data_IF_439185016567
#
_entry.id   IF_439185016567
#
_cell.length_a   1.000
_cell.length_b   1.000
_cell.length_c   1.000
_cell.angle_alpha   90.00
_cell.angle_beta   90.00
_cell.angle_gamma   90.00
#
_symmetry.space_group_name_H-M   'P 1'
#
loop_
_entity.id
_entity.type
_entity.pdbx_description
1 polymer ?
#
# COMPACT_ATOMS: atom_id res chain seq x y z
N UNK A 1 -16.00 42.32 -18.12
CA UNK A 1 -16.25 41.71 -17.96
C UNK A 1 -15.30 40.62 -17.82
N UNK A 2 -14.41 40.89 -16.46
CA UNK A 2 -13.45 40.07 -16.27
C UNK A 2 -14.14 38.48 -15.60
N UNK A 3 -14.20 37.70 -16.84
CA UNK A 3 -14.47 36.38 -15.69
C UNK A 3 -13.16 35.45 -15.12
N UNK A 4 -13.14 35.42 -13.85
CA UNK A 4 -12.42 34.58 -13.14
C UNK A 4 -13.10 33.24 -13.39
N UNK A 5 -11.93 32.31 -14.19
CA UNK A 5 -12.68 30.99 -14.01
C UNK A 5 -12.72 30.54 -12.29
N UNK A 6 -13.60 29.85 -12.16
CA UNK A 6 -12.87 28.80 -10.42
C UNK A 6 -12.48 27.54 -10.51
N UNK A 7 -11.34 27.46 -10.18
CA UNK A 7 -10.46 26.35 -10.19
C UNK A 7 -11.63 25.48 -9.65
N UNK A 8 -11.54 24.06 -10.02
CA UNK A 8 -12.50 23.10 -9.80
C UNK A 8 -11.42 22.46 -8.05
N UNK A 9 -11.97 22.55 -6.95
CA UNK A 9 -11.79 22.13 -5.72
C UNK A 9 -10.87 21.31 -5.56
N UNK A 10 -11.04 20.26 -6.48
CA UNK A 10 -10.75 18.91 -6.79
C UNK A 10 -8.97 18.66 -7.19
N UNK A 11 -8.40 19.85 -8.49
CA UNK A 11 -7.42 19.73 -8.21
C UNK A 11 -6.32 20.58 -7.57
N UNK A 12 -6.97 21.25 -6.84
CA UNK A 12 -6.56 22.40 -6.03
C UNK A 12 -6.21 21.28 -4.32
N UNK A 13 -6.81 20.71 -4.28
CA UNK A 13 -6.53 19.44 -3.14
C UNK A 13 -5.59 18.61 -3.24
N UNK A 14 -5.36 17.43 -4.30
CA UNK A 14 -4.11 16.86 -4.27
C UNK A 14 -2.88 17.51 -4.64
N UNK A 15 -2.76 18.56 -5.69
CA UNK A 15 -1.85 18.96 -5.98
C UNK A 15 -1.51 20.00 -4.84
N UNK A 16 -2.30 20.64 -3.64
CA UNK A 16 -2.05 20.99 -2.88
C UNK A 16 -1.28 20.56 -1.35
N UNK A 17 -1.78 18.98 -1.28
CA UNK A 17 -1.19 17.97 -0.48
C UNK A 17 -0.18 17.31 -1.20
N UNK A 18 -0.08 17.03 -2.13
CA UNK A 18 1.41 16.74 -2.69
C UNK A 18 2.44 17.96 -2.36
N UNK A 19 2.13 19.22 -2.58
CA UNK A 19 2.99 20.43 -2.51
C UNK A 19 3.44 20.90 -0.92
N UNK A 20 2.66 19.92 0.08
CA UNK A 20 2.30 20.45 1.05
C UNK A 20 3.48 19.60 1.96
N UNK A 21 3.56 18.55 1.55
CA UNK A 21 4.19 17.05 1.93
C UNK A 21 5.62 16.74 1.58
N UNK A 22 6.40 17.77 0.20
CA UNK A 22 7.43 17.64 -0.15
C UNK A 22 8.40 18.25 0.31
N UNK A 23 9.49 17.21 0.26
CA UNK A 23 10.94 18.46 0.63
C UNK A 23 11.32 18.75 -0.27
N UNK A 24 12.19 19.80 -0.25
CA UNK A 24 13.41 20.56 -1.06
C UNK A 24 13.49 20.01 -2.42
N UNK A 25 13.85 18.88 -2.36
CA UNK A 25 14.93 17.80 -3.52
C UNK A 25 13.64 17.26 -4.30
N UNK A 26 12.70 16.56 -4.13
CA UNK A 26 11.98 16.18 -4.76
C UNK A 26 11.23 17.37 -5.83
N UNK A 27 11.13 18.82 -5.46
CA UNK A 27 10.85 19.31 -6.59
C UNK A 27 11.58 19.94 -7.24
N UNK A 28 12.97 19.77 -6.74
CA UNK A 28 13.56 20.04 -7.97
C UNK A 28 13.82 18.42 -9.29
N UNK A 29 14.10 17.66 -9.10
CA UNK A 29 13.98 16.29 -10.10
C UNK A 29 12.91 15.92 -10.98
N UNK A 30 11.33 16.32 -10.16
CA UNK A 30 10.48 16.70 -11.19
C UNK A 30 10.42 17.76 -12.52
N UNK A 31 10.52 18.69 -12.15
CA UNK A 31 11.55 20.29 -13.08
C UNK A 31 12.21 19.75 -14.04
N UNK A 32 13.16 18.73 -13.73
CA UNK A 32 14.21 18.26 -14.59
C UNK A 32 13.53 17.19 -15.76
N UNK A 33 12.53 16.38 -15.21
CA UNK A 33 12.30 15.33 -15.93
C UNK A 33 11.08 15.77 -16.90
N UNK A 34 10.27 16.66 -16.34
CA UNK A 34 9.01 17.26 -17.46
C UNK A 34 9.33 18.34 -18.52
N UNK A 35 10.82 18.72 -18.69
CA UNK A 35 11.33 19.16 -19.60
C UNK A 35 11.28 18.64 -20.67
N UNK A 36 11.32 17.20 -21.09
CA UNK A 36 12.13 16.69 -22.23
C UNK A 36 10.76 15.62 -22.87
N UNK A 37 9.49 15.77 -22.27
CA UNK A 37 8.52 14.82 -23.15
C UNK A 37 6.82 16.29 -22.88
N UNK A 38 6.68 16.74 -24.11
CA UNK A 38 5.20 16.93 -24.88
C UNK A 38 5.47 17.96 -25.62
N UNK A 39 5.56 17.61 -27.54
CA UNK A 39 5.01 19.11 -28.07
C UNK A 39 3.94 19.21 -28.57
N UNK A 40 2.70 18.50 -27.98
CA UNK A 40 1.55 18.09 -27.94
C UNK A 40 0.86 17.74 -27.06
N UNK A 41 0.72 18.95 -26.29
CA UNK A 41 -0.56 18.84 -25.25
C UNK A 41 -2.03 19.10 -25.14
N UNK A 42 -3.06 18.70 -25.27
CA UNK A 42 -4.06 18.95 -25.08
C UNK A 42 -4.47 19.70 -23.39
N UNK A 43 -5.63 20.16 -23.41
CA UNK A 43 -5.70 21.46 -22.29
C UNK A 43 -5.83 20.50 -20.93
N UNK A 44 -5.20 20.93 -20.16
CA UNK A 44 -4.44 20.07 -18.93
C UNK A 44 -5.67 20.06 -17.75
N UNK A 45 -7.31 20.28 -17.92
CA UNK A 45 -8.03 20.72 -17.30
C UNK A 45 -9.00 19.27 -16.40
N UNK A 46 -8.87 18.34 -17.12
CA UNK A 46 -9.41 16.87 -17.10
C UNK A 46 -8.46 15.48 -16.99
N UNK A 47 -7.18 15.65 -16.73
CA UNK A 47 -6.28 14.38 -16.96
C UNK A 47 -6.04 13.93 -14.72
N UNK A 48 -6.49 14.90 -14.49
CA UNK A 48 -5.92 14.89 -12.62
C UNK A 48 -7.60 13.74 -12.43
N UNK A 49 -8.36 14.01 -13.04
CA UNK A 49 -10.00 13.48 -12.37
C UNK A 49 -9.81 11.61 -12.84
N UNK A 50 -8.38 11.25 -13.15
CA UNK A 50 -8.73 9.68 -13.56
C UNK A 50 -7.36 8.99 -13.51
N UNK A 51 -6.29 9.86 -13.00
CA UNK A 51 -5.22 9.20 -12.90
C UNK A 51 -5.02 7.81 -11.37
N UNK A 52 -4.69 6.47 -11.71
CA UNK A 52 -3.85 5.94 -11.17
C UNK A 52 -2.97 6.34 -9.91
N UNK A 53 -3.56 6.21 -9.06
CA UNK A 53 -2.70 6.73 -7.71
C UNK A 53 -1.99 5.38 -6.97
N UNK A 54 -0.78 5.36 -6.89
CA UNK A 54 -0.15 4.14 -5.84
C UNK A 54 -0.41 4.25 -4.22
N UNK A 55 -1.20 3.76 -3.46
CA UNK A 55 -1.55 3.99 -1.91
C UNK A 55 -0.44 3.58 -1.37
N UNK A 56 -0.01 2.12 -1.56
CA UNK A 56 1.14 1.60 -1.04
C UNK A 56 2.21 0.93 -2.08
N UNK A 57 4.03 0.66 -1.66
CA UNK A 57 4.95 0.46 -2.83
C UNK A 57 5.61 -0.37 -1.95
N UNK A 58 6.18 -1.50 -2.45
CA UNK A 58 6.84 -2.27 -1.02
C UNK A 58 7.82 -2.96 -2.79
N UNK A 59 9.44 -2.60 -2.70
CA UNK A 59 10.02 -3.01 -3.48
C UNK A 59 11.91 -3.44 -2.94
N UNK A 60 11.80 -2.91 -2.05
CA UNK A 60 12.77 -3.33 -1.21
C UNK A 60 12.73 -3.15 0.67
N UNK A 61 13.81 -3.16 1.55
CA UNK A 61 13.69 -3.42 2.66
C UNK A 61 14.48 -1.50 3.66
N UNK A 62 14.38 -0.18 2.35
CA UNK A 62 14.94 0.68 2.73
C UNK A 62 13.90 1.40 3.12
N UNK A 63 12.99 1.15 3.86
CA UNK A 63 11.60 1.72 4.73
C UNK A 63 10.92 0.95 5.45
N UNK A 64 11.32 0.61 6.58
CA UNK A 64 10.53 0.37 7.32
C UNK A 64 8.66 0.64 7.53
N UNK A 65 7.96 -0.69 7.77
CA UNK A 65 6.13 -0.48 7.95
C UNK A 65 6.19 -0.50 8.93
N UNK A 66 6.74 -1.50 9.65
CA UNK A 66 6.30 -1.34 11.82
C UNK A 66 6.72 0.06 12.14
N UNK A 67 4.90 0.76 11.78
CA UNK A 67 5.45 2.30 13.23
C UNK A 67 4.34 2.02 13.50
N UNK A 68 4.07 3.15 14.38
CA UNK A 68 3.11 3.98 15.27
C UNK A 68 1.46 3.99 14.38
N UNK A 69 0.49 4.27 14.82
CA UNK A 69 -0.56 4.52 13.88
C UNK A 69 -0.32 6.02 13.49
N UNK A 70 0.07 7.32 14.36
CA UNK A 70 0.63 8.30 14.00
C UNK A 70 0.94 8.14 12.51
N UNK A 71 1.89 7.43 12.65
CA UNK A 71 2.64 7.09 11.56
C UNK A 71 2.03 7.20 10.19
N UNK A 72 1.22 6.36 10.23
CA UNK A 72 0.28 5.79 9.11
C UNK A 72 -0.73 6.61 8.42
N UNK A 73 -1.33 7.80 9.57
CA UNK A 73 -1.98 8.66 9.33
C UNK A 73 -1.71 9.20 8.09
N UNK A 74 -0.38 9.78 8.17
CA UNK A 74 0.31 10.56 6.66
C UNK A 74 1.33 9.88 6.08
N UNK A 75 1.81 10.60 5.03
CA UNK A 75 2.37 9.68 4.18
C UNK A 75 4.04 9.47 4.95
N UNK A 76 4.86 8.25 4.49
CA UNK A 76 5.86 8.39 4.63
C UNK A 76 6.64 7.33 3.33
N UNK A 77 7.99 7.90 3.29
CA UNK A 77 8.83 6.78 2.08
C UNK A 77 9.16 7.50 1.07
N UNK A 78 9.00 7.13 -0.25
CA UNK A 78 9.29 8.25 -1.17
C UNK A 78 8.18 7.30 -3.11
N UNK A 79 8.25 8.76 -3.11
CA UNK A 79 7.29 8.25 -4.63
C UNK A 79 7.89 7.55 -5.48
N UNK A 80 9.58 7.51 -5.21
CA UNK A 80 10.32 6.78 -6.26
C UNK A 80 10.40 5.54 -5.57
N UNK A 81 10.48 5.37 -4.58
CA UNK A 81 10.71 3.98 -3.77
C UNK A 81 9.45 3.59 -2.82
N UNK A 82 10.01 2.57 -2.13
CA UNK A 82 8.80 1.90 -0.80
C UNK A 82 8.17 3.69 -0.45
N UNK A 83 6.71 2.98 -0.62
CA UNK A 83 5.76 4.43 -0.02
C UNK A 83 4.46 3.77 0.82
N UNK A 84 3.94 4.85 1.28
CA UNK A 84 2.93 4.75 1.84
C UNK A 84 2.29 6.26 1.85
N UNK A 85 1.19 5.63 1.51
CA UNK A 85 0.32 7.53 1.19
C UNK A 85 0.02 8.26 2.58
N UNK A 86 -0.87 7.12 3.18
CA UNK A 86 -1.49 7.86 4.17
C UNK A 86 -2.55 7.55 4.78
N UNK A 87 -3.49 7.16 5.77
CA UNK A 87 -5.05 7.15 5.97
C UNK A 87 -5.76 8.34 5.92
N UNK A 88 -5.10 9.59 6.27
CA UNK A 88 -6.02 10.52 5.47
C UNK A 88 -6.19 10.80 4.42
N UNK A 89 -4.75 10.80 3.57
CA UNK A 89 -5.29 10.94 1.62
C UNK A 89 -6.41 9.82 1.77
N UNK A 90 -6.22 8.77 1.83
CA UNK A 90 -6.87 7.60 1.52
C UNK A 90 -8.24 7.86 1.89
N UNK A 91 -8.79 8.31 2.81
CA UNK A 91 -10.01 8.43 3.54
C UNK A 91 -10.13 9.78 2.51
N UNK A 92 -9.92 10.76 2.59
CA UNK A 92 -10.20 12.02 1.69
C UNK A 92 -10.45 11.28 0.17
N UNK A 93 -9.84 10.79 -0.25
CA UNK A 93 -10.08 10.58 -1.80
C UNK A 93 -11.06 10.00 -2.01
N UNK A 94 -11.48 8.95 -1.13
CA UNK A 94 -12.13 7.82 -1.37
C UNK A 94 -13.36 7.91 -0.79
N UNK A 95 -13.82 8.89 -0.24
CA UNK A 95 -14.95 9.35 0.29
C UNK A 95 -15.81 10.95 0.15
N UNK A 96 -14.94 11.50 0.24
CA UNK A 96 -15.09 13.43 -0.16
C UNK A 96 -15.32 13.15 -1.42
N UNK A 97 -14.87 12.69 -2.20
CA UNK A 97 -14.80 13.22 -3.58
C UNK A 97 -16.02 13.00 -4.25
N UNK A 98 -17.34 12.15 -3.89
CA UNK A 98 -18.17 11.74 -4.04
C UNK A 98 -17.99 10.94 -5.54
N UNK A 99 -16.99 10.20 -5.66
CA UNK A 99 -16.32 8.93 -7.00
C UNK A 99 -16.68 7.93 -6.19
N UNK A 100 -16.88 6.94 -6.58
CA UNK A 100 -16.61 6.00 -6.66
C UNK A 100 -15.17 4.97 -7.20
N UNK A 101 -14.41 4.21 -6.67
CA UNK A 101 -13.12 4.00 -6.46
C UNK A 101 -12.72 2.41 -6.78
N UNK A 102 -11.81 2.23 -7.51
CA UNK A 102 -11.52 0.47 -7.52
C UNK A 102 -10.23 0.74 -6.91
N UNK A 103 -10.03 -0.03 -6.16
CA UNK A 103 -8.15 -0.42 -5.60
C UNK A 103 -7.82 -1.38 -6.72
N UNK A 104 -6.68 -1.59 -7.42
CA UNK A 104 -5.73 -2.57 -8.17
C UNK A 104 -4.66 -2.71 -7.18
N UNK A 105 -4.21 -4.83 -7.14
CA UNK A 105 -2.87 -4.75 -6.65
C UNK A 105 -2.17 -5.40 -7.39
N UNK A 106 -1.19 -5.18 -7.29
CA UNK A 106 0.63 -5.83 -8.38
C UNK A 106 1.09 -6.24 -7.75
N UNK A 107 1.63 -7.76 -8.11
CA UNK A 107 2.53 -8.52 -7.06
C UNK A 107 3.52 -8.80 -8.47
N UNK A 108 4.99 -9.01 -8.02
CA UNK A 108 5.85 -9.87 -8.63
C UNK A 108 6.38 -10.88 -7.76
N UNK A 109 6.32 -12.00 -7.62
CA UNK A 109 7.44 -12.44 -7.46
C UNK A 109 9.04 -13.15 -7.37
N UNK A 110 9.78 -13.45 -6.26
CA UNK A 110 11.08 -14.28 -6.79
C UNK A 110 10.87 -15.26 -7.58
N UNK A 111 11.82 -15.49 -8.37
CA UNK A 111 11.91 -17.48 -9.43
C UNK A 111 12.27 -18.16 -8.21
N UNK A 112 11.35 -19.17 -7.42
CA UNK A 112 11.41 -19.92 -6.18
C UNK A 112 12.85 -20.35 -6.13
N UNK A 113 13.27 -20.56 -4.99
CA UNK A 113 14.38 -21.68 -4.94
C UNK A 113 14.50 -22.40 -3.86
N UNK A 114 14.58 -23.66 -4.67
CA UNK A 114 14.46 -25.11 -4.26
C UNK A 114 15.83 -25.73 -4.38
N UNK A 115 16.45 -25.92 -3.05
CA UNK A 115 17.96 -26.84 -2.97
C UNK A 115 18.69 -25.84 -3.96
N UNK A 116 18.71 -24.76 -3.61
CA UNK A 116 19.43 -23.08 -4.13
C UNK A 116 19.88 -23.66 -4.91
N UNK A 117 18.70 -23.53 -6.33
CA UNK A 117 18.42 -23.68 -7.47
C UNK A 117 17.57 -22.54 -7.62
N UNK A 118 17.51 -21.67 -8.73
CA UNK A 118 16.10 -20.94 -9.15
C UNK A 118 15.30 -22.04 -10.27
N UNK A 119 13.95 -21.93 -10.17
CA UNK A 119 13.32 -22.60 -10.79
C UNK A 119 12.62 -21.76 -10.93
N UNK A 120 12.15 -21.61 -12.60
CA UNK A 120 10.77 -20.90 -13.14
C UNK A 120 11.16 -19.48 -13.25
N UNK A 121 10.39 -19.12 -13.91
CA UNK A 121 9.90 -17.91 -14.43
C UNK A 121 9.45 -16.71 -13.10
N UNK A 122 10.19 -15.78 -13.12
CA UNK A 122 8.97 -14.47 -11.64
C UNK A 122 7.87 -14.46 -12.56
N UNK A 123 6.72 -14.86 -11.18
CA UNK A 123 5.71 -15.18 -11.80
C UNK A 123 5.10 -13.28 -11.44
N UNK A 124 3.82 -13.31 -12.21
CA UNK A 124 3.41 -11.80 -12.12
C UNK A 124 1.74 -11.98 -12.20
N UNK A 125 1.31 -11.39 -10.86
CA UNK A 125 -0.10 -11.15 -10.43
C UNK A 125 -0.59 -9.55 -10.57
N UNK A 126 -1.99 -9.48 -11.11
CA UNK A 126 -2.96 -8.12 -10.77
C UNK A 126 -4.02 -8.12 -10.14
N UNK A 127 -4.57 -7.89 -9.77
CA UNK A 127 -6.30 -8.07 -9.48
C UNK A 127 -7.29 -6.74 -9.55
N UNK A 128 -8.12 -6.75 -9.57
CA UNK A 128 -9.06 -5.32 -8.84
C UNK A 128 -10.47 -5.24 -7.98
N UNK A 129 -10.39 -4.84 -6.66
CA UNK A 129 -11.15 -4.21 -6.11
C UNK A 129 -12.40 -3.31 -6.67
N UNK A 130 -13.24 -4.25 -7.68
CA UNK A 130 -14.77 -3.59 -8.13
C UNK A 130 -15.30 -5.28 -7.99
N UNK A 131 -15.41 -6.44 -8.43
CA UNK A 131 -15.29 -7.49 -8.47
C UNK A 131 -13.73 -8.76 -8.67
N UNK A 132 -12.94 -8.73 -7.80
CA UNK A 132 -11.92 -9.07 -7.49
C UNK A 132 -11.36 -10.73 -7.87
N UNK A 133 -10.33 -11.04 -8.45
CA UNK A 133 -9.31 -11.98 -8.28
C UNK A 133 -7.72 -11.75 -8.77
N UNK A 134 -6.88 -12.31 -8.38
CA UNK A 134 -6.14 -13.63 -8.18
C UNK A 134 -5.59 -13.74 -6.86
N UNK A 135 -6.25 -14.74 -6.00
CA UNK A 135 -5.98 -15.07 -4.81
C UNK A 135 -6.00 -14.40 -3.70
N UNK A 136 -7.16 -13.70 -3.45
CA UNK A 136 -8.21 -12.53 -2.58
C UNK A 136 -7.91 -13.62 -1.32
N UNK A 137 -6.69 -12.71 -0.78
CA UNK A 137 -6.66 -12.42 0.71
C UNK A 137 -7.13 -11.45 1.54
N UNK A 138 -7.37 -10.33 0.76
CA UNK A 138 -8.62 -9.20 1.21
C UNK A 138 -9.91 -9.75 1.90
N UNK A 139 -10.45 -10.91 1.37
CA UNK A 139 -11.87 -11.50 2.00
C UNK A 139 -12.17 -11.43 3.38
N UNK A 140 -11.11 -11.66 4.56
CA UNK A 140 -11.41 -11.29 6.37
C UNK A 140 -10.94 -10.13 6.25
N UNK A 141 -10.24 -9.40 5.35
CA UNK A 141 -10.34 -8.11 5.68
C UNK A 141 -11.09 -6.82 5.88
N UNK A 142 -12.00 -7.35 4.83
CA UNK A 142 -13.32 -6.62 4.52
C UNK A 142 -13.85 -5.72 5.36
N UNK A 143 -14.21 -4.24 5.51
CA UNK A 143 -15.43 -4.27 6.92
C UNK A 143 -14.35 -3.54 7.99
N UNK A 144 -13.13 -4.25 7.82
CA UNK A 144 -12.61 -3.78 9.32
C UNK A 144 -12.00 -2.86 9.33
N UNK A 145 -11.46 -2.80 10.69
CA UNK A 145 -10.59 -1.22 11.22
C UNK A 145 -9.20 -1.55 10.86
N UNK A 146 -8.57 -0.25 10.98
CA UNK A 146 -7.11 0.01 10.58
C UNK A 146 -6.48 -0.71 11.90
N UNK A 147 -5.77 -1.45 12.07
CA UNK A 147 -5.53 -1.99 13.61
C UNK A 147 -3.53 -1.63 13.24
N UNK A 148 -3.16 -0.78 14.19
CA UNK A 148 -1.19 -0.70 14.47
C UNK A 148 -0.65 -0.97 15.50
N UNK A 149 0.58 -0.60 15.93
CA UNK A 149 1.34 -0.92 17.29
C UNK A 149 1.11 0.28 18.49
N UNK A 150 0.71 -0.58 19.51
CA UNK A 150 -0.01 0.12 20.73
C UNK A 150 -1.24 -0.29 20.56
N UNK A 151 -1.46 -0.64 22.46
CA UNK A 151 -2.85 -1.22 22.80
C UNK A 151 -4.14 -0.23 22.38
N UNK A 152 -4.57 1.02 22.31
CA UNK A 152 -5.20 2.08 21.83
C UNK A 152 -5.66 2.27 20.29
N UNK A 153 -4.83 1.07 19.38
CA UNK A 153 -4.76 1.26 18.21
C UNK A 153 -5.51 -0.64 17.99
N UNK A 154 -5.21 -1.04 18.55
CA UNK A 154 -6.14 -2.21 18.58
C UNK A 154 -7.57 -2.79 18.23
N UNK A 155 -7.91 -2.43 16.86
CA UNK A 155 -9.07 -2.37 16.38
C UNK A 155 -9.67 -3.88 15.49
N UNK A 156 -8.55 -5.34 15.71
CA UNK A 156 -8.82 -5.96 15.07
C UNK A 156 -10.17 -7.04 16.28
N UNK A 157 -9.77 -8.33 15.34
CA UNK A 157 -11.35 -9.22 16.39
C UNK A 157 -10.82 -10.48 17.53
N UNK A 158 -9.86 -10.21 18.07
CA UNK A 158 -8.97 -10.66 18.96
C UNK A 158 -8.20 -10.43 20.41
N UNK A 159 -7.95 -11.22 20.96
CA UNK A 159 -7.73 -10.26 22.48
C UNK A 159 -5.82 -10.27 22.77
N UNK A 160 -5.84 -10.07 20.99
CA UNK A 160 -4.16 -9.91 21.07
C UNK A 160 -3.96 -8.72 20.09
N UNK A 161 -2.73 -7.58 20.12
CA UNK A 161 -2.70 -6.78 18.95
C UNK A 161 -1.62 -7.47 17.48
N UNK A 162 -2.55 -8.03 16.73
CA UNK A 162 -2.18 -8.63 15.47
C UNK A 162 -1.10 -7.94 15.06
N UNK A 163 -1.10 -6.52 15.07
CA UNK A 163 -0.11 -5.36 14.50
C UNK A 163 0.83 -5.52 15.09
N UNK A 164 1.22 -5.54 16.53
CA UNK A 164 2.33 -5.72 17.53
C UNK A 164 2.62 -7.17 17.14
N UNK A 165 2.04 -8.32 16.97
CA UNK A 165 2.50 -9.73 16.76
C UNK A 165 3.36 -9.62 15.85
N UNK A 166 2.63 -9.44 14.29
CA UNK A 166 3.16 -9.71 13.05
C UNK A 166 4.45 -8.17 12.81
N UNK A 167 4.32 -7.17 13.79
CA UNK A 167 4.95 -5.95 13.11
C UNK A 167 4.65 -5.70 12.00
N UNK A 168 3.20 -5.48 11.79
CA UNK A 168 2.83 -4.99 10.30
C UNK A 168 1.39 -4.58 10.43
N UNK A 169 1.48 -2.99 11.18
CA UNK A 169 -0.25 -2.58 10.89
C UNK A 169 -0.82 -2.71 9.69
N UNK A 170 -2.36 -3.26 9.94
CA UNK A 170 -2.91 -3.66 9.14
C UNK A 170 -4.54 -3.45 9.22
N UNK A 171 -5.10 -3.60 8.25
CA UNK A 171 -6.60 -4.12 8.91
C UNK A 171 -6.97 -5.24 9.24
N UNK A 172 -6.51 -5.71 10.12
CA UNK A 172 -6.88 -6.85 10.82
C UNK A 172 -8.72 -7.39 11.41
N UNK A 173 -8.86 -8.53 11.23
CA UNK A 173 -9.94 -9.08 11.53
C UNK A 173 -9.18 -10.09 12.77
N UNK A 174 -9.51 -11.40 12.54
CA UNK A 174 -9.14 -12.71 13.75
C UNK A 174 -7.54 -12.86 12.78
N UNK A 175 -6.35 -12.40 12.82
CA UNK A 175 -5.71 -12.37 12.12
C UNK A 175 -6.06 -11.51 10.21
N UNK A 176 -4.84 -12.23 9.49
CA UNK A 176 -5.25 -11.86 8.40
C UNK A 176 -4.50 -12.88 6.87
N UNK A 177 -4.92 -13.09 5.94
CA UNK A 177 -4.28 -13.40 4.97
C UNK A 177 -3.79 -12.77 4.02
N UNK A 178 -3.84 -11.74 4.23
CA UNK A 178 -3.17 -10.39 3.33
C UNK A 178 -2.41 -9.43 4.52
N UNK A 179 -0.41 -9.36 4.18
CA UNK A 179 0.30 -8.65 4.94
C UNK A 179 0.62 -8.08 4.21
N UNK A 180 0.66 -6.87 3.10
CA UNK A 180 1.30 -5.89 2.31
C UNK A 180 2.69 -4.82 3.50
N UNK A 181 2.04 -4.91 4.43
CA UNK A 181 2.89 -4.27 5.46
C UNK A 181 4.06 -4.53 6.09
N UNK A 182 3.91 -6.10 5.98
CA UNK A 182 4.91 -6.72 6.12
C UNK A 182 6.41 -6.69 5.97
N UNK A 183 7.10 -7.03 7.01
CA UNK A 183 8.88 -7.07 6.97
C UNK A 183 9.12 -7.73 5.46
N UNK A 184 10.18 -6.61 4.96
CA UNK A 184 10.79 -7.05 3.62
C UNK A 184 11.70 -8.09 3.61
N UNK A 185 11.55 -8.97 3.03
CA UNK A 185 12.68 -10.49 2.49
C UNK A 185 12.48 -11.40 4.10
N UNK A 186 11.32 -11.45 4.44
CA UNK A 186 11.15 -12.06 5.67
C UNK A 186 10.34 -13.39 5.30
N UNK A 187 10.72 -14.55 5.31
CA UNK A 187 9.40 -15.50 5.03
C UNK A 187 8.24 -15.88 5.71
N UNK A 188 7.24 -15.88 5.79
CA UNK A 188 6.12 -16.42 6.73
C UNK A 188 6.31 -17.73 6.64
N UNK A 189 6.31 -18.07 8.58
CA UNK A 189 6.37 -19.77 9.06
C UNK A 189 5.08 -20.32 9.05
N UNK A 190 5.26 -21.50 8.42
CA UNK A 190 3.88 -22.56 8.03
C UNK A 190 3.76 -22.94 9.35
N UNK A 191 4.26 -22.97 10.44
CA UNK A 191 3.50 -23.29 11.74
C UNK A 191 2.98 -22.25 12.82
N UNK A 192 2.59 -22.17 13.89
CA UNK A 192 2.01 -21.39 14.54
C UNK A 192 3.04 -22.09 15.78
N UNK A 193 3.85 -21.25 15.60
CA UNK A 193 5.13 -21.46 16.97
C UNK A 193 4.66 -21.25 18.65
N UNK A 194 3.71 -22.09 19.17
CA UNK A 194 3.96 -22.11 20.62
C UNK A 194 4.37 -22.79 21.07
N UNK A 195 5.96 -21.83 21.48
CA UNK A 195 6.65 -22.26 22.45
C UNK A 195 6.78 -21.61 23.61
N UNK A 196 6.69 -22.28 25.06
CA UNK A 196 6.49 -21.89 26.16
C UNK A 196 5.45 -21.02 26.76
N UNK A 197 4.20 -20.67 26.21
CA UNK A 197 3.56 -20.06 26.48
C UNK A 197 3.09 -19.33 26.07
N UNK A 198 4.19 -18.28 25.45
CA UNK A 198 4.37 -17.36 24.37
C UNK A 198 4.19 -17.66 22.95
N UNK A 199 3.28 -16.65 22.73
CA UNK A 199 3.21 -16.59 21.00
C UNK A 199 4.18 -16.03 20.53
N UNK A 200 5.40 -16.62 20.09
CA UNK A 200 6.99 -16.48 19.44
C UNK A 200 6.81 -15.77 18.34
N UNK A 201 7.28 -14.51 18.47
CA UNK A 201 7.37 -13.15 17.53
C UNK A 201 7.04 -14.13 15.73
N UNK A 202 6.04 -13.85 15.23
CA UNK A 202 5.71 -14.00 13.59
C UNK A 202 5.89 -12.86 13.60
N UNK A 203 6.96 -13.07 12.87
CA UNK A 203 8.10 -12.43 11.67
C UNK A 203 7.01 -12.47 11.08
N UNK A 204 6.44 -10.89 10.48
CA UNK A 204 5.17 -10.85 9.81
C UNK A 204 5.44 -10.31 8.60
N UNK A 205 6.48 -11.43 7.73
CA UNK A 205 7.26 -11.31 6.37
C UNK A 205 5.67 -10.56 5.63
N UNK A 206 6.02 -10.00 4.30
CA UNK A 206 5.16 -9.63 3.64
C UNK A 206 4.13 -10.91 2.45
N UNK A 207 2.61 -10.41 3.40
CA UNK A 207 1.96 -11.89 2.76
C UNK A 207 0.73 -11.79 1.64
N UNK A 208 0.58 -12.55 0.97
CA UNK A 208 -0.51 -12.37 0.33
C UNK A 208 -0.60 -14.18 0.02
N UNK A 209 -1.45 -14.43 0.96
CA UNK A 209 -1.65 -16.15 1.13
C UNK A 209 -2.07 -17.17 -0.17
N UNK A 210 -3.16 -16.27 -0.79
CA UNK A 210 -3.91 -17.06 -1.64
C UNK A 210 -3.70 -16.81 -3.11
N UNK A 211 -2.68 -16.38 -3.53
CA UNK A 211 -1.19 -15.91 -4.98
C UNK A 211 -0.25 -16.63 -4.21
N UNK A 212 0.52 -16.07 -3.35
CA UNK A 212 1.75 -16.46 -3.14
C UNK A 212 2.00 -18.12 -2.01
N UNK A 213 0.96 -18.08 -1.61
CA UNK A 213 1.27 -19.03 0.06
C UNK A 213 1.81 -18.91 0.40
N UNK A 214 2.23 -19.48 1.62
CA UNK A 214 2.88 -19.27 3.29
C UNK A 214 4.80 -18.49 3.03
N UNK A 215 5.37 -19.71 1.74
CA UNK A 215 6.76 -19.84 2.12
C UNK A 215 7.23 -18.82 1.09
N UNK A 216 6.36 -17.60 0.09
CA UNK A 216 6.98 -16.62 -0.74
C UNK A 216 6.96 -14.98 -0.26
N UNK A 217 7.78 -14.45 0.45
CA UNK A 217 7.03 -12.84 -0.18
C UNK A 217 7.43 -12.20 -1.30
N UNK A 218 6.61 -11.32 -1.75
CA UNK A 218 6.61 -11.13 -2.72
C UNK A 218 7.79 -9.85 -2.98
N UNK A 219 8.78 -9.94 -4.20
CA UNK A 219 9.91 -8.68 -4.80
C UNK A 219 9.16 -7.44 -4.70
N UNK A 220 7.87 -7.70 -5.45
CA UNK A 220 7.24 -6.34 -5.27
C UNK A 220 6.43 -6.63 -5.43
N UNK A 221 5.35 -5.34 -4.46
CA UNK A 221 4.01 -4.96 -3.99
C UNK A 221 3.81 -3.87 -4.44
N UNK A 222 2.43 -3.23 -5.42
CA UNK A 222 2.11 -2.35 -4.95
C UNK A 222 0.09 -2.17 -5.33
N UNK A 223 -0.52 -1.44 -4.58
CA UNK A 223 -1.75 -0.83 -4.36
C UNK A 223 -1.94 0.38 -4.49
N UNK A 224 -2.65 0.04 -5.82
CA UNK A 224 -3.37 1.30 -6.26
C UNK A 224 -4.89 1.92 -6.16
N UNK A 225 -5.40 3.10 -5.97
CA UNK A 225 -6.34 3.50 -6.74
C UNK A 225 -6.62 4.12 -7.37
N UNK A 226 -8.18 4.54 -8.10
CA UNK A 226 -8.95 5.14 -9.42
C UNK A 226 -9.87 5.59 -9.11
N UNK A 227 -10.58 6.93 -9.42
CA UNK A 227 -11.95 6.71 -9.80
C UNK A 227 -12.57 5.93 -10.82
N UNK A 228 -14.49 5.52 -10.72
CA UNK A 228 -14.63 5.07 -11.98
C UNK A 228 -15.06 5.99 -12.80
#
# INVERSE_FOLDING_TARGET
>A
MDQTEDVSPTVTVFLHWINSNRTRQDKKKRLRSQKRLCNTCPSTRNHLIFTIEVILRRIDDSVTFDRSWKDYLSMFGSLNGNLWMGLEFIHKVTTQMGLDYEMRIDMRSFPRLINNSFIGPIEEGYAKYRNFSVGDSMEKNNGMEFTANGTEYDHDLTSINCAEVFRAPWWYAVGSESRPTGQYGIAVPDQEGYLDGVYTTFQGGIMWKTYLGNDEHPRILEMKIRPQ
#
